data_IF_095900448010
#
_entry.id   IF_095900448010
#
_cell.length_a   1.000
_cell.length_b   1.000
_cell.length_c   1.000
_cell.angle_alpha   90.00
_cell.angle_beta   90.00
_cell.angle_gamma   90.00
#
_symmetry.space_group_name_H-M   'P 1'
#
loop_
_entity.id
_entity.type
_entity.pdbx_description
1 polymer ?
#
# COMPACT_ATOMS: atom_id res chain seq x y z
N UNK A 1 11.85 -14.17 -15.09
CA UNK A 1 10.96 -13.11 -15.45
C UNK A 1 9.54 -13.82 -14.14
N UNK A 2 9.09 -12.56 -13.09
CA UNK A 2 8.73 -13.42 -12.30
C UNK A 2 7.55 -13.32 -12.60
N UNK A 3 6.69 -13.99 -11.97
CA UNK A 3 4.97 -14.28 -12.63
C UNK A 3 4.52 -13.40 -10.96
N UNK A 4 3.67 -12.25 -11.40
CA UNK A 4 2.83 -11.38 -10.22
C UNK A 4 1.93 -11.66 -9.51
N UNK A 5 1.41 -13.09 -10.00
CA UNK A 5 0.58 -13.79 -8.39
C UNK A 5 1.42 -14.77 -7.56
N UNK A 6 2.97 -14.63 -8.33
CA UNK A 6 3.78 -15.83 -7.45
C UNK A 6 4.35 -14.53 -6.47
N UNK A 7 4.29 -13.32 -6.83
CA UNK A 7 5.45 -11.97 -5.78
C UNK A 7 4.63 -11.50 -4.88
N UNK A 8 2.84 -11.77 -5.34
CA UNK A 8 2.06 -11.26 -4.55
C UNK A 8 1.63 -12.49 -3.29
N UNK A 9 1.96 -13.61 -3.87
CA UNK A 9 1.83 -14.73 -2.95
C UNK A 9 2.70 -14.91 -1.58
N UNK A 10 4.33 -14.30 -2.20
CA UNK A 10 5.21 -14.30 -1.09
C UNK A 10 5.30 -13.12 -0.57
N UNK A 11 4.48 -12.17 -0.76
CA UNK A 11 4.27 -10.63 0.22
C UNK A 11 3.88 -11.26 1.22
N UNK A 12 4.97 -10.51 2.06
CA UNK A 12 4.72 -10.05 3.72
C UNK A 12 4.53 -9.55 4.45
N UNK A 13 4.69 -8.01 3.93
CA UNK A 13 4.84 -6.70 4.31
C UNK A 13 4.28 -6.10 3.37
N UNK A 14 3.36 -4.39 3.67
CA UNK A 14 2.90 -3.68 3.06
C UNK A 14 3.53 -2.23 4.09
N UNK A 15 4.14 -1.47 3.07
CA UNK A 15 4.76 -0.15 3.52
C UNK A 15 3.32 1.21 2.00
N UNK A 16 3.22 1.68 2.73
CA UNK A 16 2.99 3.33 2.16
C UNK A 16 2.67 4.28 2.82
N UNK A 17 3.15 4.96 1.78
CA UNK A 17 2.57 6.74 1.92
C UNK A 17 1.42 7.01 2.83
N UNK A 18 1.08 8.34 2.94
CA UNK A 18 -0.25 9.08 3.34
C UNK A 18 -0.90 9.49 2.52
N UNK A 19 -0.48 10.93 2.40
CA UNK A 19 -0.95 11.81 1.59
C UNK A 19 -1.19 11.68 -0.40
N UNK A 20 -1.99 11.14 -0.65
CA UNK A 20 -2.43 10.84 -2.42
C UNK A 20 -2.27 9.20 -2.17
N UNK A 21 -1.92 8.49 -1.17
CA UNK A 21 -2.11 6.85 -0.82
C UNK A 21 -3.44 6.17 0.14
N UNK A 22 -2.99 6.91 1.20
CA UNK A 22 -4.01 6.82 2.04
C UNK A 22 -5.23 8.12 2.73
N UNK A 23 -5.36 9.08 1.51
CA UNK A 23 -6.10 10.01 1.62
C UNK A 23 -6.17 10.44 0.02
N UNK A 24 -7.25 11.61 0.11
CA UNK A 24 -7.05 12.29 -1.53
C UNK A 24 -5.97 13.11 -2.01
N UNK A 25 -4.86 13.20 -0.99
CA UNK A 25 -4.06 14.33 -0.94
C UNK A 25 -4.11 15.86 -0.38
N UNK A 26 -5.32 16.04 -0.38
CA UNK A 26 -6.38 16.89 0.49
C UNK A 26 -5.52 17.54 2.00
N UNK A 27 -5.06 18.66 1.95
CA UNK A 27 -4.92 18.86 3.04
C UNK A 27 -4.58 20.53 4.02
N UNK A 28 -6.10 20.34 5.13
CA UNK A 28 -6.45 21.15 5.87
C UNK A 28 -5.88 21.91 6.58
N UNK A 29 -4.43 22.88 6.98
CA UNK A 29 -4.56 23.54 8.16
C UNK A 29 -4.90 23.64 9.19
N UNK A 30 -4.62 23.51 10.96
CA UNK A 30 -5.77 23.84 11.56
C UNK A 30 -4.63 25.15 12.32
N UNK A 31 -5.83 25.81 13.21
CA UNK A 31 -4.98 27.11 14.04
C UNK A 31 -4.15 26.77 14.91
N UNK A 32 -3.95 25.68 15.13
CA UNK A 32 -3.12 24.84 16.25
C UNK A 32 -1.95 24.22 15.32
N UNK A 33 -1.59 24.28 14.05
CA UNK A 33 -0.32 23.82 13.72
C UNK A 33 -0.73 22.23 13.22
N UNK A 34 -1.90 21.45 13.28
CA UNK A 34 -1.98 20.02 12.81
C UNK A 34 -2.63 20.07 11.74
N UNK A 35 -2.54 19.17 10.84
CA UNK A 35 -3.61 18.68 9.11
C UNK A 35 -4.63 18.06 9.72
N UNK A 36 -5.30 18.69 9.55
CA UNK A 36 -6.84 17.60 8.95
C UNK A 36 -6.84 17.00 7.46
N UNK A 37 -6.68 15.02 7.53
CA UNK A 37 -6.89 14.76 6.35
C UNK A 37 -8.35 13.76 6.14
N UNK A 38 -8.88 13.47 5.41
CA UNK A 38 -9.87 12.46 5.05
C UNK A 38 -9.66 11.29 4.44
N UNK A 39 -9.50 10.41 5.12
CA UNK A 39 -9.55 8.59 5.38
C UNK A 39 -10.50 8.21 5.27
N UNK A 40 -10.41 7.34 4.10
CA UNK A 40 -11.33 5.97 3.88
C UNK A 40 -11.67 4.65 4.34
N UNK A 41 -12.85 4.67 5.33
CA UNK A 41 -13.10 3.79 6.11
C UNK A 41 -12.90 2.24 6.16
N UNK A 42 -13.23 2.47 4.48
CA UNK A 42 -12.92 0.85 4.19
C UNK A 42 -11.70 0.59 4.12
N UNK A 43 -10.58 1.17 3.78
CA UNK A 43 -8.83 1.36 3.57
C UNK A 43 -8.39 0.94 5.44
N UNK A 44 -9.21 1.76 6.02
CA UNK A 44 -8.68 1.68 7.72
C UNK A 44 -8.92 0.44 8.26
N UNK A 45 -10.12 -0.21 7.69
CA UNK A 45 -10.83 -1.97 8.18
C UNK A 45 -9.72 -2.74 7.49
N UNK A 46 -9.21 -2.78 6.07
CA UNK A 46 -8.87 -3.49 5.63
C UNK A 46 -7.36 -3.65 6.03
N UNK A 47 -6.48 -2.38 6.65
CA UNK A 47 -5.24 -2.59 7.06
C UNK A 47 -5.17 -2.94 8.53
N UNK A 48 -6.25 -2.37 9.24
CA UNK A 48 -6.73 -3.43 10.66
C UNK A 48 -6.90 -4.87 10.45
N UNK A 49 -7.42 -5.50 9.12
CA UNK A 49 -7.65 -6.86 9.07
C UNK A 49 -5.95 -7.22 8.50
N UNK A 50 -5.82 -6.80 7.63
CA UNK A 50 -4.51 -6.87 7.07
C UNK A 50 -3.32 -7.63 8.58
N UNK A 51 -3.27 -6.83 9.32
CA UNK A 51 -2.65 -6.44 10.34
C UNK A 51 -2.95 -8.18 11.95
N UNK A 52 -4.32 -8.14 11.62
CA UNK A 52 -5.02 -9.46 12.21
C UNK A 52 -4.61 -10.23 11.91
N UNK A 53 -4.10 -10.57 10.15
CA UNK A 53 -4.13 -11.82 9.54
C UNK A 53 -2.33 -11.79 9.28
N UNK A 54 -1.85 -11.34 9.99
CA UNK A 54 0.03 -11.40 10.62
C UNK A 54 0.55 -10.73 9.62
N UNK A 55 0.40 -9.37 8.66
CA UNK A 55 0.51 -8.91 7.61
C UNK A 55 1.59 -7.75 8.23
N UNK A 56 2.91 -7.88 8.23
CA UNK A 56 3.24 -6.46 8.86
C UNK A 56 3.23 -5.39 8.00
N UNK A 57 2.78 -4.18 8.21
CA UNK A 57 2.08 -2.94 7.86
C UNK A 57 3.09 -1.80 8.66
N UNK A 58 3.38 -0.95 7.78
CA UNK A 58 4.58 0.29 8.12
C UNK A 58 4.20 1.43 7.12
N UNK A 59 4.11 2.46 7.60
CA UNK A 59 4.02 4.06 7.31
C UNK A 59 4.98 4.60 7.25
N UNK A 60 5.33 5.23 5.83
CA UNK A 60 6.63 6.24 5.64
C UNK A 60 5.90 7.96 4.66
N UNK A 61 6.10 8.47 5.56
CA UNK A 61 5.16 9.50 5.15
C UNK A 61 6.05 11.05 5.94
N UNK A 62 5.92 12.23 4.28
CA UNK A 62 6.64 13.48 5.23
C UNK A 62 5.53 13.78 5.95
N UNK A 63 4.39 13.52 6.25
CA UNK A 63 3.11 14.08 7.08
C UNK A 63 3.37 14.23 8.46
N UNK A 64 3.31 15.52 8.95
CA UNK A 64 2.81 15.09 10.54
C UNK A 64 2.17 15.41 10.91
N UNK A 65 1.88 15.40 12.43
CA UNK A 65 0.55 16.16 13.14
C UNK A 65 -0.07 14.89 13.97
N UNK A 66 -0.76 15.54 15.23
CA UNK A 66 -1.08 14.35 16.24
C UNK A 66 -2.54 13.83 15.72
N UNK A 67 -3.20 14.17 15.10
CA UNK A 67 -4.19 13.68 14.08
C UNK A 67 -4.06 12.34 13.52
N UNK A 68 -2.90 12.78 12.58
CA UNK A 68 -2.53 11.55 11.62
C UNK A 68 -1.69 10.06 12.48
N UNK A 69 -0.80 10.38 13.26
CA UNK A 69 -0.39 9.87 14.72
C UNK A 69 -1.50 8.63 15.39
N UNK A 70 -2.35 9.44 15.90
CA UNK A 70 -3.74 8.80 16.49
C UNK A 70 -4.37 8.00 15.56
N UNK A 71 -4.64 8.21 14.16
CA UNK A 71 -5.52 7.95 13.38
C UNK A 71 -4.77 6.38 12.86
N UNK A 72 -2.95 6.21 12.76
CA UNK A 72 -2.05 5.43 12.52
C UNK A 72 -2.32 4.15 13.87
N UNK A 73 -2.04 4.75 15.54
CA UNK A 73 -2.48 4.02 16.52
C UNK A 73 -3.91 3.28 16.66
N UNK A 74 -4.82 3.97 15.81
CA UNK A 74 -6.25 3.27 16.24
C UNK A 74 -6.26 2.32 15.36
N UNK A 75 -5.76 2.01 13.87
CA UNK A 75 -5.69 1.19 12.85
C UNK A 75 -4.91 0.11 13.49
N UNK A 76 -4.33 0.07 14.54
CA UNK A 76 -3.04 -0.84 15.04
C UNK A 76 -1.92 -0.99 14.41
N UNK A 77 -1.60 0.22 13.37
CA UNK A 77 -0.27 0.35 12.97
C UNK A 77 0.66 0.38 13.79
N UNK A 78 1.94 -0.50 14.01
CA UNK A 78 2.76 0.40 14.97
C UNK A 78 4.25 0.53 14.81
N UNK A 79 4.37 0.42 13.26
CA UNK A 79 5.44 1.09 12.76
C UNK A 79 5.08 2.26 11.56
N UNK A 80 5.63 3.53 11.99
CA UNK A 80 5.61 4.35 11.07
C UNK A 80 6.64 5.76 11.26
N UNK A 81 6.71 6.15 10.54
CA UNK A 81 7.72 7.24 10.61
C UNK A 81 7.07 8.24 9.84
N UNK A 82 6.73 9.24 10.72
CA UNK A 82 5.66 10.83 10.15
C UNK A 82 7.43 11.92 10.41
N UNK A 83 6.84 12.50 9.48
CA UNK A 83 7.78 13.83 8.70
C UNK A 83 9.56 13.57 8.59
N UNK A 84 9.09 12.33 7.94
CA UNK A 84 10.21 11.35 7.29
C UNK A 84 10.68 11.91 5.77
N UNK A 85 11.00 12.71 5.82
CA UNK A 85 11.59 13.24 4.22
C UNK A 85 12.67 12.69 3.53
N UNK A 86 13.49 11.39 4.80
CA UNK A 86 14.41 10.51 4.05
C UNK A 86 14.04 9.31 3.95
N UNK A 87 12.73 8.98 3.15
CA UNK A 87 11.48 7.68 3.06
C UNK A 87 12.71 6.60 2.58
N UNK A 88 14.19 6.60 2.07
CA UNK A 88 14.59 5.51 2.04
C UNK A 88 15.43 4.83 2.68
N UNK A 89 15.58 5.76 3.45
CA UNK A 89 16.54 5.12 4.99
C UNK A 89 15.59 4.61 6.30
N UNK A 90 14.62 5.37 5.90
CA UNK A 90 13.52 4.41 6.61
C UNK A 90 12.81 3.24 6.36
N UNK A 91 12.84 3.38 5.23
CA UNK A 91 12.68 1.55 4.42
C UNK A 91 13.18 1.14 4.99
N UNK A 92 14.64 1.31 5.02
CA UNK A 92 15.89 0.35 4.95
C UNK A 92 16.22 -0.16 6.65
N UNK A 93 16.31 0.97 7.18
CA UNK A 93 15.70 0.43 8.65
C UNK A 93 14.56 -0.15 9.11
N UNK A 94 12.87 -0.36 8.39
CA UNK A 94 12.38 -1.35 8.95
C UNK A 94 12.59 -1.93 8.35
N UNK A 95 13.02 -2.55 7.06
CA UNK A 95 13.03 -4.02 6.66
C UNK A 95 14.07 -4.67 7.69
N UNK A 96 15.09 -4.09 7.64
CA UNK A 96 16.53 -4.75 8.36
C UNK A 96 15.66 -5.20 9.72
N UNK A 97 15.18 -4.45 10.78
CA UNK A 97 14.54 -4.13 12.08
C UNK A 97 13.56 -5.34 12.12
N UNK A 98 12.59 -5.83 10.98
CA UNK A 98 12.01 -7.10 10.56
C UNK A 98 12.21 -8.52 10.09
N UNK A 99 13.49 -8.27 10.19
CA UNK A 99 14.01 -9.30 8.66
C UNK A 99 13.19 -9.42 7.73
N UNK A 100 13.05 -8.66 6.74
CA UNK A 100 11.80 -8.64 5.46
C UNK A 100 12.95 -8.53 4.15
N UNK A 101 13.10 -9.34 3.55
CA UNK A 101 13.10 -9.56 1.75
C UNK A 101 12.52 -8.49 1.41
N UNK A 102 13.56 -7.32 1.04
CA UNK A 102 12.70 -6.06 -0.07
C UNK A 102 11.52 -6.79 -1.31
N UNK A 103 12.05 -7.86 -2.02
CA UNK A 103 11.63 -8.36 -2.75
C UNK A 103 10.09 -8.96 -2.17
N UNK A 104 9.83 -9.37 -0.92
CA UNK A 104 8.54 -9.47 -0.59
C UNK A 104 7.65 -8.70 0.19
N UNK A 105 8.37 -7.57 -0.25
CA UNK A 105 7.35 -6.27 0.20
C UNK A 105 6.79 -5.16 -0.45
N UNK A 106 5.44 -5.02 -0.10
CA UNK A 106 4.49 -4.24 -1.08
C UNK A 106 5.08 -2.50 -0.98
N UNK A 107 5.31 -1.85 -1.54
CA UNK A 107 5.34 -0.50 -1.56
C UNK A 107 4.22 0.52 -2.12
N UNK A 108 3.71 1.06 -1.50
CA UNK A 108 2.60 2.04 -2.45
C UNK A 108 3.02 3.42 -1.90
N UNK A 109 3.35 4.45 -3.06
CA UNK A 109 3.48 5.83 -3.25
C UNK A 109 3.38 6.72 -4.09
N UNK A 110 2.70 7.87 -4.15
CA UNK A 110 2.33 8.82 -5.37
C UNK A 110 3.31 9.69 -5.81
N UNK A 111 3.91 10.39 -5.40
CA UNK A 111 4.91 10.88 -5.32
C UNK A 111 6.48 11.14 -5.49
N UNK A 112 7.31 12.19 -5.92
CA UNK A 112 8.49 11.81 -6.21
C UNK A 112 9.44 11.24 -5.04
N UNK A 113 8.81 11.85 -3.80
CA UNK A 113 10.07 11.12 -2.67
C UNK A 113 10.05 9.80 -2.10
N UNK A 114 8.83 9.09 -2.98
CA UNK A 114 8.68 7.63 -2.57
C UNK A 114 9.49 6.50 -3.76
N UNK A 115 10.23 7.44 -4.86
CA UNK A 115 10.71 6.52 -6.39
C UNK A 115 12.19 5.88 -5.90
N UNK A 116 12.46 6.21 -5.08
CA UNK A 116 13.94 5.54 -4.07
C UNK A 116 13.29 4.30 -3.75
N UNK A 117 12.09 4.27 -2.40
CA UNK A 117 11.49 3.14 -1.93
C UNK A 117 10.92 2.17 -2.69
N UNK A 118 10.04 3.03 -4.12
CA UNK A 118 9.49 1.71 -5.27
C UNK A 118 10.46 1.34 -5.73
N UNK A 119 11.73 1.95 -6.37
CA UNK A 119 12.95 0.89 -6.79
C UNK A 119 13.29 0.24 -6.11
N UNK A 120 13.32 0.23 -4.69
CA UNK A 120 14.04 -0.83 -4.24
C UNK A 120 13.33 -2.02 -3.87
N UNK A 121 12.37 -1.86 -3.79
CA UNK A 121 11.11 -3.22 -2.87
C UNK A 121 10.96 -4.07 -4.48
N UNK A 122 10.28 -5.61 -4.15
CA UNK A 122 9.77 -6.29 -5.30
C UNK A 122 8.21 -5.50 -6.12
N UNK A 123 7.52 -5.19 -5.25
CA UNK A 123 5.89 -4.70 -5.52
C UNK A 123 5.65 -3.72 -5.27
N UNK A 124 6.13 -2.40 -6.33
CA UNK A 124 6.23 -1.27 -6.30
C UNK A 124 4.97 -1.00 -6.78
N UNK A 125 3.70 0.33 -6.34
CA UNK A 125 2.64 0.42 -6.54
C UNK A 125 2.42 1.70 -6.50
N UNK A 126 1.33 2.33 -7.78
CA UNK A 126 0.98 3.55 -6.83
C UNK A 126 -0.28 3.77 -7.33
N UNK A 127 -1.46 4.85 -7.09
CA UNK A 127 -2.81 5.27 -7.58
C UNK A 127 -2.34 5.87 -8.79
N UNK A 128 -3.83 5.77 -9.47
CA UNK A 128 -3.79 6.31 -11.00
C UNK A 128 -3.61 7.74 -11.43
N UNK A 129 -3.69 8.29 -10.23
CA UNK A 129 -3.34 9.66 -10.21
C UNK A 129 -1.87 10.34 -9.65
N UNK A 130 -1.12 9.44 -9.43
CA UNK A 130 -0.01 9.61 -9.05
C UNK A 130 1.09 10.73 -9.96
N UNK A 131 2.00 11.64 -9.56
CA UNK A 131 2.74 12.14 -10.34
C UNK A 131 3.28 11.00 -11.31
N UNK A 132 3.58 12.14 -12.53
CA UNK A 132 3.74 11.99 -13.93
C UNK A 132 5.15 10.95 -13.77
N UNK A 133 6.31 11.28 -12.94
CA UNK A 133 7.46 10.86 -12.85
C UNK A 133 7.31 9.53 -12.25
N UNK A 134 6.45 9.38 -11.20
CA UNK A 134 6.50 7.61 -11.23
C UNK A 134 5.66 6.97 -12.05
N UNK A 135 4.33 7.82 -12.67
CA UNK A 135 3.91 6.71 -13.57
C UNK A 135 4.87 6.41 -14.68
N UNK A 136 5.70 7.35 -15.26
CA UNK A 136 6.60 7.00 -16.62
C UNK A 136 8.14 6.15 -16.07
N UNK A 137 8.35 6.12 -14.74
CA UNK A 137 9.30 4.92 -14.54
C UNK A 137 9.16 3.63 -14.40
N UNK A 138 7.77 3.01 -15.33
CA UNK A 138 7.53 2.09 -15.55
C UNK A 138 7.06 0.70 -14.16
N UNK A 139 6.95 1.44 -13.14
CA UNK A 139 6.25 1.39 -11.73
C UNK A 139 4.91 0.89 -11.95
N UNK A 140 4.32 0.12 -11.09
CA UNK A 140 3.15 -0.65 -11.13
C UNK A 140 2.06 0.26 -11.15
N UNK A 141 1.51 0.39 -12.03
CA UNK A 141 0.01 1.59 -11.79
C UNK A 141 -1.47 0.70 -11.25
N UNK A 142 -1.71 1.23 -10.14
CA UNK A 142 -3.15 0.98 -9.54
C UNK A 142 -3.91 2.50 -10.18
N UNK A 143 -5.05 1.53 -10.94
CA UNK A 143 -6.15 2.69 -10.92
C UNK A 143 -7.11 2.33 -10.33
N UNK A 144 -7.30 3.54 -9.71
CA UNK A 144 -8.48 4.17 -8.44
C UNK A 144 -9.85 4.13 -9.61
N UNK A 145 -10.48 2.95 -9.42
CA UNK A 145 -12.08 3.17 -9.77
C UNK A 145 -12.81 3.22 -8.44
N UNK A 146 -13.53 4.07 -8.55
CA UNK A 146 -14.46 4.65 -7.18
C UNK A 146 -15.32 3.55 -6.27
N UNK A 147 -15.38 2.26 -7.44
CA UNK A 147 -16.26 1.15 -7.08
C UNK A 147 -15.16 -0.20 -6.66
N UNK A 148 -14.34 -0.21 -7.12
CA UNK A 148 -13.31 -1.64 -6.57
C UNK A 148 -12.12 -1.58 -6.68
N UNK A 149 -11.55 -1.03 -5.52
CA UNK A 149 -10.24 -1.48 -5.68
C UNK A 149 -8.65 -1.45 -6.68
N UNK A 150 -7.63 -1.34 -6.53
CA UNK A 150 -6.70 -0.71 -7.49
C UNK A 150 -6.39 -1.79 -8.81
N UNK A 151 -6.36 -1.35 -10.16
CA UNK A 151 -5.88 -1.49 -11.36
C UNK A 151 -4.72 -1.54 -11.46
N UNK A 152 -3.91 -2.70 -11.77
CA UNK A 152 -2.49 -2.77 -11.86
C UNK A 152 -1.92 -3.17 -13.32
N UNK A 153 -0.76 -2.34 -13.40
CA UNK A 153 -0.25 -2.54 -15.03
C UNK A 153 1.26 -2.79 -15.06
N UNK A 154 1.65 -3.70 -14.81
CA UNK A 154 3.07 -3.76 -14.83
C UNK A 154 3.54 -4.75 -16.61
N UNK A 155 4.36 -4.34 -17.18
CA UNK A 155 4.82 -4.37 -18.42
C UNK A 155 3.64 -4.96 -19.75
N UNK A 156 2.92 -3.84 -19.58
CA UNK A 156 1.72 -4.21 -20.65
C UNK A 156 0.68 -5.03 -20.47
N UNK A 157 0.65 -5.86 -19.22
CA UNK A 157 -0.50 -6.14 -18.69
C UNK A 157 -0.85 -5.60 -17.81
N UNK A 158 -2.88 -5.61 -17.86
CA UNK A 158 -3.75 -4.74 -16.86
C UNK A 158 -3.89 -5.55 -15.68
N UNK A 159 -3.92 -5.39 -14.49
CA UNK A 159 -3.73 -6.50 -13.48
C UNK A 159 -4.91 -5.70 -12.38
N UNK A 160 -5.85 -6.32 -11.78
CA UNK A 160 -7.16 -5.50 -11.24
C UNK A 160 -6.95 -6.51 -9.72
N UNK A 161 -6.32 -5.26 -8.48
CA UNK A 161 -6.43 -5.75 -7.11
C UNK A 161 -7.61 -5.15 -6.11
N UNK A 162 -8.66 -6.37 -5.89
CA UNK A 162 -9.68 -5.73 -5.37
C UNK A 162 -9.25 -6.18 -3.97
N UNK A 163 -9.34 -4.80 -2.87
CA UNK A 163 -9.21 -5.04 -1.56
C UNK A 163 -10.31 -4.89 -1.16
N UNK A 164 -10.57 -6.33 -0.68
CA UNK A 164 -12.04 -6.54 0.19
C UNK A 164 -13.29 -6.39 -0.39
N UNK A 165 -13.76 -6.93 -1.25
CA UNK A 165 -15.29 -7.98 -0.64
C UNK A 165 -15.17 -8.80 0.49
N UNK A 166 -14.65 -8.32 1.43
CA UNK A 166 -15.22 -9.69 2.51
C UNK A 166 -16.44 -10.29 2.64
N UNK A 167 -16.81 -11.63 1.57
CA UNK A 167 -17.60 -12.40 1.92
C UNK A 167 -17.50 -12.89 2.83
N UNK A 168 -18.55 -12.66 4.74
CA UNK A 168 -18.90 -13.59 5.65
C UNK A 168 -18.13 -14.85 5.34
N UNK A 169 -16.81 -15.28 5.61
CA UNK A 169 -16.28 -16.35 5.77
C UNK A 169 -14.86 -16.28 6.00
N UNK A 170 -14.26 -17.22 6.60
CA UNK A 170 -13.30 -17.12 7.67
C UNK A 170 -11.32 -16.47 6.77
N UNK A 171 -11.34 -16.19 5.29
CA UNK A 171 -10.71 -16.40 4.52
C UNK A 171 -10.60 -14.53 4.27
N UNK A 172 -9.30 -14.06 3.95
CA UNK A 172 -8.91 -12.73 3.57
C UNK A 172 -8.59 -12.91 2.14
N UNK A 173 -8.66 -12.48 1.22
CA UNK A 173 -8.71 -12.73 -0.40
C UNK A 173 -8.77 -11.39 -1.20
N UNK A 174 -6.83 -11.29 -1.42
CA UNK A 174 -6.65 -10.30 -2.71
C UNK A 174 -6.95 -10.86 -4.07
N UNK A 175 -8.16 -10.45 -4.68
CA UNK A 175 -9.24 -10.83 -5.85
C UNK A 175 -8.25 -10.19 -7.09
N UNK A 176 -7.05 -11.13 -7.47
CA UNK A 176 -6.24 -10.44 -9.26
C UNK A 176 -7.54 -10.86 -10.26
N UNK A 177 -7.72 -9.88 -11.24
CA UNK A 177 -8.01 -10.06 -12.79
C UNK A 177 -7.33 -9.46 -13.47
N UNK A 178 -7.37 -10.56 -14.83
CA UNK A 178 -6.19 -9.75 -15.50
C UNK A 178 -7.45 -9.69 -16.93
N UNK A 179 -7.04 -8.49 -17.72
CA UNK A 179 -7.82 -8.16 -18.61
C UNK A 179 -7.88 -9.42 -19.62
N UNK A 180 -7.02 -10.82 -19.76
CA UNK A 180 -7.48 -11.76 -21.01
C UNK A 180 -8.31 -13.06 -20.76
N UNK A 181 -8.61 -12.59 -19.35
CA UNK A 181 -8.91 -14.06 -18.63
C UNK A 181 -10.36 -13.95 -18.39
N UNK A 182 -11.34 -14.70 -18.11
CA UNK A 182 -13.03 -14.89 -17.57
C UNK A 182 -12.49 -15.50 -16.11
N UNK A 183 -11.35 -15.86 -16.04
CA UNK A 183 -10.91 -16.33 -14.76
C UNK A 183 -10.26 -15.94 -13.78
N UNK A 184 -11.30 -15.49 -12.60
CA UNK A 184 -10.56 -14.91 -11.52
C UNK A 184 -9.91 -15.62 -10.54
N UNK A 185 -8.65 -15.29 -9.97
CA UNK A 185 -7.84 -16.19 -9.16
C UNK A 185 -7.87 -15.77 -7.96
N UNK A 186 -8.45 -16.09 -6.98
CA UNK A 186 -8.80 -15.76 -5.50
C UNK A 186 -7.34 -16.09 -4.99
N UNK A 187 -6.45 -15.55 -4.03
CA UNK A 187 -5.46 -15.33 -3.19
C UNK A 187 -5.87 -15.96 -2.02
N UNK A 188 -5.88 -17.09 -1.27
CA UNK A 188 -5.91 -17.36 0.37
C UNK A 188 -4.71 -17.45 0.87
N UNK A 189 -4.75 -16.94 1.69
CA UNK A 189 -3.11 -17.08 2.48
C UNK A 189 -3.26 -18.20 3.08
N UNK A 190 -2.40 -18.90 3.11
CA UNK A 190 -1.66 -20.26 3.80
C UNK A 190 -1.79 -19.60 5.10
N UNK A 191 -2.52 -20.28 5.94
CA UNK A 191 -1.84 -19.74 7.86
C UNK A 191 -0.72 -20.42 7.91
N UNK A 192 1.16 -19.10 8.02
CA UNK A 192 2.10 -19.27 8.28
C UNK A 192 1.42 -19.35 10.16
N UNK A 193 2.08 -21.13 9.91
CA UNK A 193 2.33 -21.44 11.18
C UNK A 193 3.10 -20.90 12.21
#
# INVERSE_FOLDING_TARGET
>A
MGNFKEDIARCGAFVFDVDGVMTDGGIIPTADGDFIRRYNAKDGYALAYAIKMGYKVCIITGGRGRTLENRLRMLGIRHFYIDCMDKITALREYLSNEGLDPQDVIYMGDDIPDLECMREVGIPVCPADAAAEVLIDGLAVFLQDERVGAVFKQRGQIFRVHFGRISFGSSFSIRIMTSDSSSASTITPTAIR
#
